data_IF_899081744222
#
_entry.id   IF_899081744222
#
_cell.length_a   1.000
_cell.length_b   1.000
_cell.length_c   1.000
_cell.angle_alpha   90.00
_cell.angle_beta   90.00
_cell.angle_gamma   90.00
#
_symmetry.space_group_name_H-M   'P 1'
#
loop_
_entity.id
_entity.type
_entity.pdbx_description
1 polymer ?
#
# COMPACT_ATOMS: atom_id res chain seq x y z
N UNK A 1 9.59 -14.71 3.04
CA UNK A 1 8.46 -13.49 2.30
C UNK A 1 7.30 -13.65 3.21
N UNK A 2 7.29 -12.37 3.74
CA UNK A 2 5.69 -12.18 4.57
C UNK A 2 4.39 -12.50 3.73
N UNK A 3 3.89 -12.88 4.26
CA UNK A 3 2.40 -13.09 3.78
C UNK A 3 1.70 -11.73 3.42
N UNK A 4 1.38 -10.81 2.23
CA UNK A 4 0.12 -9.96 2.64
C UNK A 4 -1.23 -10.47 2.98
N UNK A 5 -2.36 -9.92 3.79
CA UNK A 5 -3.39 -10.52 4.26
C UNK A 5 -4.12 -9.50 4.53
N UNK A 6 -5.46 -9.72 4.18
CA UNK A 6 -6.69 -9.05 3.95
C UNK A 6 -6.57 -8.01 5.74
N UNK A 7 -6.62 -7.15 5.63
CA UNK A 7 -5.97 -5.97 7.57
C UNK A 7 -4.95 -5.86 7.24
N UNK A 8 -3.96 -6.33 6.45
CA UNK A 8 -2.68 -5.60 6.87
C UNK A 8 -2.54 -4.27 6.43
N UNK A 9 -1.87 -3.09 7.14
CA UNK A 9 -1.50 -2.00 6.63
C UNK A 9 -0.33 -2.00 5.44
N UNK A 10 -0.11 -1.39 4.35
CA UNK A 10 0.54 -1.56 2.85
C UNK A 10 0.58 -0.11 2.47
N UNK A 11 1.79 -0.28 2.21
CA UNK A 11 2.26 1.42 1.20
C UNK A 11 2.60 1.04 -0.39
N UNK A 12 2.22 2.14 -0.84
CA UNK A 12 2.50 2.05 -2.89
C UNK A 12 3.69 2.64 -2.71
N UNK A 13 4.04 1.46 -3.06
CA UNK A 13 5.98 1.89 -3.89
C UNK A 13 5.88 1.80 -5.40
N UNK A 14 5.39 2.77 -5.95
CA UNK A 14 5.54 2.69 -7.47
C UNK A 14 7.32 2.58 -7.87
N UNK A 15 7.52 2.70 -9.08
CA UNK A 15 8.88 2.68 -10.24
C UNK A 15 8.91 4.22 -9.85
N UNK A 16 10.08 3.94 -10.12
CA UNK A 16 11.00 5.61 -10.06
C UNK A 16 10.48 6.69 -11.27
N UNK A 17 9.60 7.53 -10.70
CA UNK A 17 8.69 8.37 -11.81
C UNK A 17 7.18 7.94 -11.89
N UNK A 18 6.45 7.22 -11.07
CA UNK A 18 5.51 7.14 -10.93
C UNK A 18 4.48 7.88 -10.05
N UNK A 19 3.49 7.93 -10.32
CA UNK A 19 2.65 8.78 -8.91
C UNK A 19 2.28 8.05 -7.62
N UNK A 20 2.77 8.53 -6.54
CA UNK A 20 2.42 7.66 -4.94
C UNK A 20 0.91 7.48 -5.43
N UNK A 21 0.48 6.59 -4.41
CA UNK A 21 -0.94 6.54 -4.27
C UNK A 21 -1.38 6.76 -2.78
N UNK A 22 -2.51 7.56 -2.44
CA UNK A 22 -2.87 7.88 -0.96
C UNK A 22 -1.32 8.60 -0.46
N UNK A 23 -0.57 9.53 -1.38
CA UNK A 23 0.31 10.16 -1.01
C UNK A 23 1.38 9.10 -0.09
N UNK A 24 1.83 8.27 -0.43
CA UNK A 24 2.54 7.57 -0.14
C UNK A 24 2.68 6.85 1.20
N UNK A 25 1.20 7.08 2.09
CA UNK A 25 0.55 6.63 3.56
C UNK A 25 0.19 5.03 3.47
N UNK A 26 0.00 5.05 4.57
CA UNK A 26 -0.27 3.12 4.97
C UNK A 26 -1.77 3.24 4.15
N UNK A 27 -2.80 2.05 3.75
CA UNK A 27 -3.22 1.52 2.99
C UNK A 27 -3.98 0.58 3.78
N UNK A 28 -4.90 0.01 3.87
CA UNK A 28 -5.91 -1.08 4.58
C UNK A 28 -5.88 -2.42 3.76
N UNK A 29 -5.77 -3.35 3.49
CA UNK A 29 -5.57 -4.08 2.15
C UNK A 29 -7.01 -4.93 2.32
N UNK A 30 -7.76 -4.36 1.74
CA UNK A 30 -9.83 -4.83 1.46
C UNK A 30 -9.65 -6.36 0.89
N UNK A 31 -9.07 -6.53 -0.25
CA UNK A 31 -9.23 -7.83 -0.90
C UNK A 31 -7.38 -7.96 -1.65
N UNK A 32 -6.93 -9.73 -2.04
CA UNK A 32 -6.56 -10.21 -2.45
C UNK A 32 -7.01 -10.52 -3.47
N UNK A 33 -6.63 -9.81 -4.84
CA UNK A 33 -6.80 -11.11 -6.65
C UNK A 33 -5.38 -11.23 -7.31
N UNK A 34 -5.33 -12.58 -6.68
CA UNK A 34 -3.57 -12.69 -7.30
C UNK A 34 -2.89 -12.38 -7.15
N UNK A 35 -2.03 -11.55 -8.25
CA UNK A 35 -1.35 -10.12 -8.12
C UNK A 35 -1.31 -8.91 -7.99
N UNK A 36 -2.78 -8.55 -7.92
CA UNK A 36 -3.77 -7.56 -7.18
C UNK A 36 -4.27 -7.17 -6.03
N UNK A 37 -3.95 -6.26 -5.45
CA UNK A 37 -4.29 -5.68 -4.37
C UNK A 37 -5.30 -4.73 -3.74
N UNK A 38 -6.40 -4.61 -3.44
CA UNK A 38 -7.41 -3.99 -3.35
C UNK A 38 -7.09 -3.48 -2.16
N UNK A 39 -6.76 -1.99 -2.12
CA UNK A 39 -6.37 -1.37 -1.05
C UNK A 39 -7.75 -0.23 -0.75
N UNK A 40 -7.71 0.12 0.79
CA UNK A 40 -8.45 1.36 1.27
C UNK A 40 -7.77 2.33 1.13
N UNK A 41 -7.75 3.07 0.49
CA UNK A 41 -7.35 4.86 0.38
C UNK A 41 -8.27 6.28 0.89
N UNK A 42 -7.98 7.19 1.12
CA UNK A 42 -8.54 8.59 1.71
C UNK A 42 -9.68 8.33 0.57
N UNK A 43 -8.88 8.75 -1.08
CA UNK A 43 -10.02 8.82 -2.22
C UNK A 43 -11.18 7.75 -2.61
N UNK A 44 -11.00 5.96 -1.59
CA UNK A 44 -11.65 5.45 -2.29
C UNK A 44 -10.94 3.73 -2.09
N UNK A 45 -11.48 3.23 -2.44
CA UNK A 45 -10.83 1.98 -3.35
C UNK A 45 -9.55 1.83 -3.80
N UNK A 46 -8.52 1.65 -4.12
CA UNK A 46 -8.04 1.58 -5.41
C UNK A 46 -7.07 0.05 -5.24
N UNK A 47 -7.45 -0.32 -6.79
CA UNK A 47 -6.45 -1.67 -7.14
C UNK A 47 -4.90 -1.44 -7.65
N UNK A 48 -3.62 -2.26 -7.01
CA UNK A 48 -2.59 -1.96 -6.79
C UNK A 48 -1.74 -3.21 -7.00
N UNK A 49 -1.11 -3.19 -7.95
CA UNK A 49 -0.02 -4.62 -8.46
C UNK A 49 0.56 -4.78 -6.57
N UNK A 50 0.64 -6.07 -6.40
CA UNK A 50 1.23 -6.72 -5.26
C UNK A 50 3.10 -6.61 -5.41
N UNK A 51 3.08 -6.17 -6.79
CA UNK A 51 4.66 -6.41 -6.77
C UNK A 51 5.12 -4.71 -6.63
N UNK A 52 3.61 -3.57 -6.57
CA UNK A 52 4.20 -1.93 -5.97
C UNK A 52 3.54 -1.82 -4.86
N UNK A 53 3.90 -3.34 -3.83
CA UNK A 53 2.84 -2.97 -2.48
C UNK A 53 4.29 -3.39 -1.59
N UNK A 54 4.66 -2.69 -0.38
CA UNK A 54 5.42 -2.97 0.52
C UNK A 54 4.31 -3.06 1.86
N UNK A 55 4.65 -4.34 2.69
CA UNK A 55 3.85 -4.10 3.81
C UNK A 55 4.54 -3.61 5.09
N UNK A 56 3.57 -2.75 5.84
CA UNK A 56 4.24 -1.49 6.40
C UNK A 56 4.58 -2.12 7.89
N UNK A 57 5.06 -2.73 7.61
CA UNK A 57 5.60 -3.74 9.51
C UNK A 57 7.07 -2.96 9.27
N UNK A 58 7.07 -1.65 8.08
CA UNK A 58 8.57 -1.02 8.54
C UNK A 58 7.92 0.04 9.18
N UNK A 59 7.93 0.87 10.13
CA UNK A 59 7.86 1.84 11.20
C UNK A 59 8.70 2.90 9.80
N UNK A 60 8.09 3.90 9.24
CA UNK A 60 8.80 4.85 8.34
C UNK A 60 8.87 5.64 9.31
N UNK A 61 10.67 5.91 9.78
CA UNK A 61 11.20 7.09 10.45
C UNK A 61 11.37 8.08 9.74
N UNK A 62 10.14 8.82 9.72
CA UNK A 62 10.50 10.15 8.94
C UNK A 62 9.53 10.74 8.24
N UNK A 63 8.25 10.01 8.42
CA UNK A 63 7.12 10.70 8.49
C UNK A 63 6.34 11.08 9.71
N UNK A 64 6.58 12.74 9.58
CA UNK A 64 5.94 13.56 10.47
C UNK A 64 5.02 14.16 9.12
N UNK A 65 3.85 14.02 9.64
CA UNK A 65 2.29 14.94 9.68
C UNK A 65 2.56 16.67 9.71
N UNK A 66 2.84 16.97 9.34
CA UNK A 66 2.82 18.25 9.10
C UNK A 66 1.41 19.36 9.13
#
# INVERSE_FOLDING_TARGET
METIQIGDQVIHKPEEGHALINDGQAMEVLQLEGDTIICQTEAGPASIPASEIIKGTTIIKGYVGG
#
